data_IF_049078637124
#
_entry.id   IF_049078637124
#
_cell.length_a   1.000
_cell.length_b   1.000
_cell.length_c   1.000
_cell.angle_alpha   90.00
_cell.angle_beta   90.00
_cell.angle_gamma   90.00
#
_symmetry.space_group_name_H-M   'P 1'
#
loop_
_entity.id
_entity.type
_entity.pdbx_description
1 polymer ?
#
# COMPACT_ATOMS: atom_id res chain seq x y z
N UNK A 1 -2.32 9.13 -0.42
CA UNK A 1 -3.69 8.59 0.39
C UNK A 1 -3.05 7.77 1.25
N UNK A 2 -2.31 6.63 1.74
CA UNK A 2 -1.94 5.74 2.40
C UNK A 2 -0.95 6.31 3.63
N UNK A 3 0.06 7.13 2.86
CA UNK A 3 1.12 7.71 4.15
C UNK A 3 0.53 9.03 4.18
N UNK A 4 -0.53 9.69 3.64
CA UNK A 4 -1.25 11.04 4.41
C UNK A 4 -2.16 10.52 5.44
N UNK A 5 -2.76 9.53 5.24
CA UNK A 5 -3.23 9.03 6.56
C UNK A 5 -2.64 8.53 7.76
N UNK A 6 -1.40 7.95 7.33
CA UNK A 6 -0.61 8.01 8.24
C UNK A 6 0.27 8.85 9.36
N UNK A 7 0.51 10.24 8.16
CA UNK A 7 0.71 11.58 9.00
C UNK A 7 -0.62 11.89 9.86
N UNK A 8 -1.48 12.31 9.00
CA UNK A 8 -3.18 12.94 9.64
C UNK A 8 -3.96 12.25 10.78
N UNK A 9 -3.32 11.25 10.44
CA UNK A 9 -4.55 10.08 11.32
C UNK A 9 -3.84 8.90 11.73
N UNK A 10 -2.41 8.95 12.41
CA UNK A 10 -1.55 8.15 12.98
C UNK A 10 -2.50 7.39 14.10
N UNK A 11 -2.42 7.54 14.71
CA UNK A 11 -3.75 7.39 16.29
C UNK A 11 -5.09 6.08 15.45
N UNK A 12 -5.55 6.86 14.25
CA UNK A 12 -6.78 5.68 14.02
C UNK A 12 -5.99 4.76 13.02
N UNK A 13 -4.85 5.00 11.92
CA UNK A 13 -4.04 3.94 11.71
C UNK A 13 -3.40 3.14 12.19
N UNK A 14 -2.97 3.27 13.52
CA UNK A 14 -2.44 2.30 14.16
C UNK A 14 -3.37 1.37 15.44
N UNK A 15 -4.67 2.11 15.94
CA UNK A 15 -5.84 1.66 16.15
C UNK A 15 -6.27 0.47 15.23
N UNK A 16 -6.02 0.68 14.30
CA UNK A 16 -6.97 -0.17 12.94
C UNK A 16 -5.59 -1.52 12.90
N UNK A 17 -4.33 -1.30 12.95
CA UNK A 17 -3.50 -2.08 13.03
C UNK A 17 -3.67 -3.09 14.02
N UNK A 18 -3.53 -2.81 15.16
CA UNK A 18 -3.28 -3.90 16.22
C UNK A 18 -4.63 -4.44 16.12
N UNK A 19 -5.96 -4.04 15.95
CA UNK A 19 -7.43 -4.53 15.90
C UNK A 19 -8.18 -4.78 14.98
N UNK A 20 -7.38 -5.28 13.83
CA UNK A 20 -7.80 -5.37 12.17
C UNK A 20 -7.77 -7.10 12.51
N UNK A 21 -7.16 -7.61 12.91
CA UNK A 21 -7.72 -9.32 13.34
C UNK A 21 -8.81 -9.34 14.40
N UNK A 22 -9.32 -8.54 15.63
CA UNK A 22 -9.86 -8.43 16.30
C UNK A 22 -11.56 -7.78 15.57
N UNK A 23 -11.31 -6.83 14.98
CA UNK A 23 -12.52 -6.43 14.26
C UNK A 23 -12.93 -7.63 13.29
N UNK A 24 -12.12 -8.17 12.34
CA UNK A 24 -12.83 -9.18 11.19
C UNK A 24 -13.38 -9.85 11.94
N UNK A 25 -13.21 -10.44 13.32
CA UNK A 25 -14.03 -11.41 13.63
C UNK A 25 -15.48 -11.43 13.90
N UNK A 26 -15.47 -9.65 14.10
CA UNK A 26 -16.79 -9.69 14.65
C UNK A 26 -18.18 -8.93 13.38
N UNK A 27 -18.97 -9.67 13.60
CA UNK A 27 -19.86 -9.63 12.56
C UNK A 27 -20.46 -7.71 12.04
N UNK A 28 -20.11 -7.15 13.11
CA UNK A 28 -20.66 -5.81 12.48
C UNK A 28 -19.27 -4.95 11.92
N UNK A 29 -18.56 -5.85 11.62
CA UNK A 29 -17.23 -5.24 10.97
C UNK A 29 -17.09 -6.30 9.76
N UNK A 30 -18.06 -7.01 9.43
CA UNK A 30 -17.83 -7.48 8.12
C UNK A 30 -17.25 -6.40 6.30
N UNK A 31 -17.84 -5.30 6.72
CA UNK A 31 -17.81 -4.54 5.53
C UNK A 31 -16.19 -4.14 5.37
N UNK A 32 -15.36 -4.65 6.36
CA UNK A 32 -13.47 -4.53 6.53
C UNK A 32 -12.91 -5.05 5.66
N UNK A 33 -13.99 -6.33 5.10
CA UNK A 33 -13.55 -7.54 4.28
C UNK A 33 -13.64 -7.29 2.86
N UNK A 34 -14.61 -6.56 3.03
CA UNK A 34 -15.31 -6.18 1.02
C UNK A 34 -14.66 -4.71 1.06
N UNK A 35 -14.29 -3.48 1.68
CA UNK A 35 -13.10 -2.91 1.12
C UNK A 35 -11.90 -3.37 1.23
N UNK A 36 -11.36 -4.41 1.93
CA UNK A 36 -9.75 -5.21 1.64
C UNK A 36 -9.82 -5.60 0.15
N UNK A 37 -11.02 -6.33 -0.44
CA UNK A 37 -11.03 -7.14 -1.72
C UNK A 37 -11.04 -5.79 -2.98
N UNK A 38 -11.84 -4.76 -2.39
CA UNK A 38 -12.12 -3.91 -3.41
C UNK A 38 -10.67 -3.27 -3.34
N UNK A 39 -10.36 -3.11 -2.37
CA UNK A 39 -8.63 -2.30 -2.35
C UNK A 39 -7.55 -2.67 -3.29
N UNK A 40 -7.33 -4.50 -3.15
CA UNK A 40 -6.94 -5.09 -3.76
C UNK A 40 -7.32 -5.45 -5.34
N UNK A 41 -8.51 -5.47 -5.50
CA UNK A 41 -8.90 -5.37 -6.89
C UNK A 41 -8.22 -4.26 -7.68
N UNK A 42 -8.69 -2.60 -7.46
CA UNK A 42 -8.32 -1.53 -7.45
C UNK A 42 -6.25 -1.94 -8.12
N UNK A 43 -5.93 -2.43 -7.09
CA UNK A 43 -4.20 -2.46 -7.14
C UNK A 43 -4.28 -3.50 -8.09
N UNK A 44 -4.81 -4.41 -7.79
CA UNK A 44 -4.33 -5.55 -9.17
C UNK A 44 -4.72 -5.13 -10.50
N UNK A 45 -5.75 -4.53 -10.76
CA UNK A 45 -6.34 -3.99 -12.19
C UNK A 45 -4.91 -3.41 -12.60
N UNK A 46 -4.72 -1.85 -11.92
CA UNK A 46 -3.60 -0.64 -12.43
C UNK A 46 -2.47 -1.88 -12.82
N UNK A 47 -2.01 -2.37 -12.10
CA UNK A 47 -0.56 -3.51 -12.06
C UNK A 47 -0.92 -3.86 -13.92
N UNK A 48 -2.22 -4.69 -13.61
CA UNK A 48 -2.08 -5.22 -15.20
C UNK A 48 -1.98 -4.40 -16.33
N UNK A 49 -3.05 -3.71 -15.94
CA UNK A 49 -3.34 -2.77 -16.96
C UNK A 49 -1.83 -1.81 -17.46
N UNK A 50 -0.80 -1.61 -16.54
CA UNK A 50 0.73 -1.25 -16.67
C UNK A 50 1.13 -2.08 -17.74
N UNK A 51 1.36 -3.36 -17.07
CA UNK A 51 1.59 -4.23 -17.70
C UNK A 51 1.58 -4.33 -19.38
N UNK A 52 -0.03 -4.49 -19.51
CA UNK A 52 -0.72 -4.39 -20.40
C UNK A 52 -0.16 -3.27 -22.04
N UNK A 53 0.20 -2.26 -21.11
CA UNK A 53 0.25 -0.41 -21.72
C UNK A 53 2.29 -0.67 -21.99
N UNK A 54 2.83 -1.74 -21.49
CA UNK A 54 4.26 -1.79 -21.47
C UNK A 54 4.62 -0.97 -20.62
N UNK A 55 4.12 -0.05 -19.20
CA UNK A 55 4.89 0.32 -18.75
C UNK A 55 6.01 -0.68 -17.49
N UNK A 56 5.11 -1.67 -17.38
CA UNK A 56 5.81 -2.44 -16.16
C UNK A 56 6.53 -4.00 -16.74
N UNK A 57 7.22 -4.34 -16.06
CA UNK A 57 7.52 -5.42 -16.96
C UNK A 57 6.90 -6.67 -16.71
N UNK A 58 6.73 -7.56 -17.98
CA UNK A 58 5.70 -8.26 -17.96
C UNK A 58 5.91 -9.61 -17.44
N UNK A 59 6.75 -10.13 -16.93
CA UNK A 59 7.50 -11.36 -16.22
C UNK A 59 6.61 -10.93 -14.60
N UNK A 60 6.36 -9.65 -14.58
CA UNK A 60 5.87 -9.79 -12.78
C UNK A 60 4.93 -10.36 -12.24
N UNK A 61 4.93 -10.71 -11.50
CA UNK A 61 3.43 -11.62 -10.48
C UNK A 61 3.17 -10.98 -9.62
N UNK A 62 1.35 -10.36 -10.64
CA UNK A 62 0.72 -8.93 -9.76
C UNK A 62 0.40 -9.37 -8.65
N UNK A 63 0.46 -10.53 -8.32
CA UNK A 63 0.05 -10.87 -6.40
C UNK A 63 0.76 -10.37 -5.87
N UNK A 64 2.14 -10.63 -6.35
CA UNK A 64 3.27 -10.72 -5.19
C UNK A 64 4.03 -9.02 -5.26
N UNK A 65 3.71 -8.42 -6.51
CA UNK A 65 4.07 -7.34 -6.75
C UNK A 65 2.88 -6.51 -5.76
N UNK A 66 1.74 -6.49 -5.68
CA UNK A 66 0.51 -6.29 -4.98
C UNK A 66 0.66 -6.27 -3.00
N UNK A 67 1.25 -7.63 -2.88
CA UNK A 67 1.82 -7.74 -1.40
C UNK A 67 2.69 -7.10 -1.07
N UNK A 68 3.72 -7.10 -1.52
CA UNK A 68 4.77 -6.29 -1.27
C UNK A 68 4.30 -4.55 -1.48
N UNK A 69 3.57 -4.36 -2.04
CA UNK A 69 3.63 -2.70 -2.34
C UNK A 69 2.58 -2.76 -1.03
N UNK A 70 1.82 -3.11 -0.72
CA UNK A 70 0.93 -3.38 0.48
C UNK A 70 1.68 -2.85 1.92
N UNK A 71 2.23 -4.03 1.93
CA UNK A 71 2.92 -4.31 2.93
C UNK A 71 4.16 -3.73 3.52
N UNK A 72 4.93 -2.86 2.28
CA UNK A 72 6.04 -1.87 2.89
C UNK A 72 5.38 -0.59 2.53
N UNK A 73 4.33 -0.17 2.44
CA UNK A 73 3.14 1.06 2.95
C UNK A 73 2.86 0.96 4.14
N UNK A 74 2.01 -0.27 4.72
CA UNK A 74 1.40 -0.54 5.84
C UNK A 74 2.08 -0.50 6.81
N UNK A 75 3.21 -1.12 7.04
CA UNK A 75 4.05 -1.40 7.87
C UNK A 75 4.62 0.12 8.55
N UNK A 76 4.92 1.29 7.91
CA UNK A 76 5.43 2.24 7.97
C UNK A 76 5.42 3.27 9.26
N UNK A 77 4.10 3.07 9.43
CA UNK A 77 3.25 3.52 10.46
C UNK A 77 4.11 3.74 11.68
N UNK A 78 4.65 2.09 11.85
CA UNK A 78 5.36 1.73 13.31
C UNK A 78 6.52 2.50 13.64
N UNK A 79 6.59 2.61 12.82
CA UNK A 79 8.39 3.60 13.08
C UNK A 79 7.93 5.23 12.49
N UNK A 80 7.00 5.16 11.67
CA UNK A 80 7.20 7.01 11.33
C UNK A 80 6.79 7.59 11.95
N UNK A 81 6.76 9.08 12.61
CA UNK A 81 6.67 9.93 13.35
C UNK A 81 6.21 11.25 13.28
N UNK A 82 4.86 11.29 12.95
CA UNK A 82 4.80 12.66 12.69
C UNK A 82 4.81 14.01 13.31
N UNK A 83 5.41 14.67 12.62
CA UNK A 83 6.56 16.56 13.07
C UNK A 83 7.99 15.54 12.85
N UNK A 84 8.39 14.79 12.81
CA UNK A 84 9.60 13.64 12.48
C UNK A 84 10.54 14.80 11.82
N UNK A 85 11.90 14.29 11.74
CA UNK A 85 12.28 14.92 10.57
C UNK A 85 11.68 14.97 8.87
N UNK A 86 11.74 13.65 8.58
CA UNK A 86 10.78 13.56 7.17
C UNK A 86 9.31 13.75 7.23
N UNK A 87 8.88 14.06 6.23
CA UNK A 87 6.97 14.15 6.19
C UNK A 87 6.75 12.64 5.48
N UNK A 88 5.62 12.58 5.63
CA UNK A 88 4.82 11.68 5.04
C UNK A 88 5.08 11.35 3.08
N UNK A 89 4.94 12.53 2.54
CA UNK A 89 4.97 12.83 1.97
C UNK A 89 6.65 12.41 1.15
N UNK A 90 7.94 12.92 1.87
CA UNK A 90 8.95 12.26 1.50
C UNK A 90 9.14 11.08 1.13
N UNK A 91 8.64 10.27 2.71
CA UNK A 91 8.80 8.87 2.80
C UNK A 91 8.32 7.77 1.63
N UNK A 92 6.68 8.16 1.30
CA UNK A 92 6.38 8.10 0.02
C UNK A 92 6.89 8.00 -1.26
N UNK A 93 7.57 9.61 -1.29
CA UNK A 93 8.04 9.71 -2.96
C UNK A 93 9.26 8.28 -3.01
N UNK A 94 9.86 8.11 -1.62
CA UNK A 94 11.14 7.43 -1.60
C UNK A 94 10.83 6.14 -1.61
N UNK A 95 9.59 5.77 -1.66
CA UNK A 95 9.03 4.29 -1.32
C UNK A 95 9.03 3.95 -2.88
N UNK A 96 8.44 4.79 -3.14
CA UNK A 96 7.80 4.75 -4.83
C UNK A 96 8.74 4.83 -5.88
N UNK A 97 9.74 5.77 -5.77
CA UNK A 97 11.39 5.59 -6.56
C UNK A 97 11.48 3.87 -6.21
N UNK A 98 11.92 3.62 -5.10
CA UNK A 98 12.13 1.92 -4.91
C UNK A 98 11.80 0.98 -5.64
N UNK A 99 10.34 1.34 -5.68
CA UNK A 99 9.29 0.26 -6.19
C UNK A 99 9.48 0.26 -7.80
N UNK A 100 9.00 1.51 -8.22
CA UNK A 100 9.11 1.91 -9.73
C UNK A 100 10.45 1.53 -10.36
N UNK A 101 11.53 1.71 -9.57
CA UNK A 101 13.04 0.92 -9.97
C UNK A 101 12.89 0.19 -10.39
N UNK A 102 12.57 -0.90 -9.48
CA UNK A 102 12.01 -2.28 -9.16
C UNK A 102 11.27 -3.29 -10.23
N UNK A 103 10.01 -1.78 -10.77
CA UNK A 103 9.33 -3.17 -11.57
C UNK A 103 8.64 -2.04 -12.35
N UNK A 104 9.19 -1.35 -13.09
CA UNK A 104 9.25 -0.51 -14.03
C UNK A 104 10.72 -1.36 -15.22
N UNK A 105 9.47 -1.41 -16.59
CA UNK A 105 10.05 -1.99 -17.62
C UNK A 105 11.49 -0.79 -18.24
N UNK A 106 12.80 -1.17 -18.30
CA UNK A 106 13.69 -0.34 -18.38
C UNK A 106 13.64 -0.14 -20.13
N UNK A 107 13.76 0.98 -20.65
CA UNK A 107 13.62 1.80 -21.83
C UNK A 107 14.41 0.60 -22.90
N UNK A 108 14.28 0.02 -23.97
CA UNK A 108 15.34 0.03 -25.08
C UNK A 108 15.69 1.80 -25.36
#
# INVERSE_FOLDING_TARGET
ASFDAIEHRHAQVVIYQDEAKRLLAQPRFSYLEDLNKQQRKMWVDVLHQGIEEGYFRPDLDVDLVYRFIRDTTWVSVRWYQPGGPLTAEQVGQQYLAIVLGGITKEGE
#
